data_IF_112207838029
#
_entry.id   IF_112207838029
#
_cell.length_a   1.000
_cell.length_b   1.000
_cell.length_c   1.000
_cell.angle_alpha   90.00
_cell.angle_beta   90.00
_cell.angle_gamma   90.00
#
_symmetry.space_group_name_H-M   'P 1'
#
loop_
_entity.id
_entity.type
_entity.pdbx_description
1 polymer ?
#
# COMPACT_ATOMS: atom_id res chain seq x y z
N UNK A 1 65.13 -13.84 -32.64
CA UNK A 1 64.10 -14.23 -31.61
C UNK A 1 63.49 -12.80 -30.68
N UNK A 2 62.17 -12.87 -30.65
CA UNK A 2 61.37 -11.70 -30.07
C UNK A 2 60.35 -12.58 -29.41
N UNK A 3 60.57 -12.68 -27.97
CA UNK A 3 59.48 -12.95 -26.67
C UNK A 3 58.31 -12.16 -27.03
N UNK A 4 57.06 -12.11 -27.60
CA UNK A 4 55.82 -11.55 -26.95
C UNK A 4 55.00 -12.24 -25.87
N UNK A 5 54.80 -11.35 -24.82
CA UNK A 5 54.43 -11.89 -23.21
C UNK A 5 52.90 -10.76 -23.52
N UNK A 6 51.93 -12.02 -23.53
CA UNK A 6 50.65 -11.87 -23.14
C UNK A 6 50.10 -11.49 -21.65
N UNK A 7 49.40 -10.26 -22.18
CA UNK A 7 48.92 -9.86 -20.74
C UNK A 7 47.76 -9.88 -20.56
N UNK A 8 46.95 -11.22 -20.63
CA UNK A 8 45.66 -11.84 -20.97
C UNK A 8 45.55 -12.47 -19.00
N UNK A 9 45.93 -11.47 -18.14
CA UNK A 9 45.93 -12.32 -16.51
C UNK A 9 45.12 -10.74 -15.26
N UNK A 10 44.38 -10.09 -15.66
CA UNK A 10 43.67 -9.19 -14.94
C UNK A 10 42.40 -8.92 -15.24
N UNK A 11 41.81 -10.06 -15.67
CA UNK A 11 39.81 -10.18 -15.32
C UNK A 11 40.02 -10.75 -13.84
N UNK A 12 39.17 -9.64 -12.59
CA UNK A 12 39.26 -10.19 -11.32
C UNK A 12 37.97 -11.11 -12.08
N UNK A 13 38.57 -12.48 -11.57
CA UNK A 13 37.22 -13.35 -11.28
C UNK A 13 36.03 -12.97 -10.00
N UNK A 14 35.16 -12.41 -10.70
CA UNK A 14 34.16 -12.34 -9.65
C UNK A 14 33.91 -13.06 -8.71
N UNK A 15 34.04 -13.03 -7.29
CA UNK A 15 33.75 -14.35 -6.80
C UNK A 15 32.38 -14.60 -6.43
N UNK A 16 32.76 -16.44 -6.34
CA UNK A 16 31.68 -17.18 -6.41
C UNK A 16 30.10 -16.47 -5.88
N UNK A 17 30.32 -15.79 -4.81
CA UNK A 17 29.51 -15.26 -3.97
C UNK A 17 28.61 -14.22 -4.33
N UNK A 18 29.45 -13.42 -5.42
CA UNK A 18 28.64 -12.16 -6.12
C UNK A 18 28.31 -12.69 -7.29
N UNK A 19 28.74 -14.17 -7.71
CA UNK A 19 27.99 -14.34 -9.21
C UNK A 19 26.41 -15.27 -8.28
N UNK A 20 26.50 -15.64 -7.61
CA UNK A 20 25.81 -16.34 -6.89
C UNK A 20 24.18 -15.53 -6.54
N UNK A 21 24.61 -14.24 -5.83
CA UNK A 21 23.91 -13.57 -5.27
C UNK A 21 23.41 -12.41 -6.58
N UNK A 22 24.01 -12.54 -7.91
CA UNK A 22 23.51 -12.25 -9.23
C UNK A 22 22.40 -12.72 -8.93
N UNK A 23 22.65 -14.00 -9.46
CA UNK A 23 22.20 -15.03 -10.19
C UNK A 23 20.96 -15.26 -9.15
N UNK A 24 20.84 -15.14 -8.04
CA UNK A 24 19.99 -15.51 -7.43
C UNK A 24 19.05 -14.41 -7.18
N UNK A 25 19.45 -12.85 -6.89
CA UNK A 25 18.72 -11.89 -7.39
C UNK A 25 17.90 -11.82 -8.70
N UNK A 26 18.55 -12.19 -9.86
CA UNK A 26 17.83 -12.50 -11.30
C UNK A 26 17.06 -13.02 -10.98
N UNK A 27 16.85 -14.17 -9.92
CA UNK A 27 15.39 -15.33 -10.22
C UNK A 27 14.24 -14.87 -9.28
N UNK A 28 14.62 -13.75 -8.33
CA UNK A 28 13.86 -13.64 -7.90
C UNK A 28 13.03 -12.53 -8.31
N UNK A 29 13.90 -11.31 -9.39
CA UNK A 29 13.12 -10.28 -9.88
C UNK A 29 12.38 -11.14 -11.06
N UNK A 30 12.80 -11.86 -11.56
CA UNK A 30 12.07 -12.89 -12.66
C UNK A 30 10.94 -13.41 -12.38
N UNK A 31 10.63 -14.04 -11.39
CA UNK A 31 9.39 -14.46 -10.29
C UNK A 31 8.15 -13.73 -10.04
N UNK A 32 8.86 -12.53 -9.56
CA UNK A 32 8.28 -11.23 -9.16
C UNK A 32 7.23 -10.88 -10.58
N UNK A 33 8.28 -10.73 -11.65
CA UNK A 33 8.09 -9.86 -13.45
C UNK A 33 6.62 -10.86 -13.55
N UNK A 34 7.34 -12.48 -13.32
CA UNK A 34 6.10 -13.59 -13.98
C UNK A 34 4.68 -13.32 -12.97
N UNK A 35 4.57 -13.10 -11.84
CA UNK A 35 3.71 -13.39 -10.83
C UNK A 35 3.05 -11.53 -10.81
N UNK A 36 3.24 -10.76 -10.94
CA UNK A 36 3.11 -9.30 -10.73
C UNK A 36 2.75 -8.69 -11.51
N UNK A 37 3.18 -9.49 -13.19
CA UNK A 37 2.76 -8.93 -14.71
C UNK A 37 2.55 -9.81 -15.56
N UNK A 38 3.04 -11.24 -15.75
CA UNK A 38 2.90 -11.93 -16.63
C UNK A 38 1.75 -12.86 -16.45
N UNK A 39 1.68 -12.85 -15.62
CA UNK A 39 0.17 -13.90 -14.80
C UNK A 39 -1.31 -13.42 -15.42
N UNK A 40 -1.21 -11.87 -16.17
CA UNK A 40 -2.55 -11.40 -16.60
C UNK A 40 -2.16 -11.45 -18.28
N UNK A 41 -3.31 -12.41 -18.75
CA UNK A 41 -3.03 -13.13 -20.12
C UNK A 41 -4.26 -12.62 -21.07
N UNK A 42 -4.82 -11.49 -19.94
CA UNK A 42 -5.92 -11.12 -21.02
C UNK A 42 -5.52 -10.41 -22.46
N UNK A 43 -6.58 -10.33 -23.34
CA UNK A 43 -6.29 -10.05 -24.71
C UNK A 43 -7.66 -9.56 -25.39
N UNK A 44 -8.92 -9.57 -24.53
CA UNK A 44 -10.15 -9.18 -25.00
C UNK A 44 -10.39 -7.24 -25.52
N UNK A 45 -10.83 -6.77 -25.97
CA UNK A 45 -11.14 -5.28 -26.19
C UNK A 45 -11.66 -4.64 -24.79
N UNK A 46 -12.61 -5.64 -24.28
CA UNK A 46 -13.80 -4.84 -23.95
C UNK A 46 -13.14 -5.30 -21.95
N UNK A 47 -12.76 -6.39 -21.71
CA UNK A 47 -11.81 -6.38 -20.36
C UNK A 47 -11.11 -5.05 -20.34
N UNK A 48 -10.02 -4.64 -21.24
CA UNK A 48 -9.08 -3.65 -21.59
C UNK A 48 -9.83 -2.35 -21.67
N UNK A 49 -11.02 -1.83 -22.07
CA UNK A 49 -11.88 -0.82 -21.65
C UNK A 49 -12.54 -0.50 -20.55
N UNK A 50 -12.58 -1.81 -20.34
CA UNK A 50 -12.88 -1.25 -18.82
C UNK A 50 -11.88 -1.38 -17.45
N UNK A 51 -10.64 -1.85 -18.14
CA UNK A 51 -9.62 -1.73 -17.07
C UNK A 51 -9.45 -0.35 -16.97
N UNK A 52 -9.14 0.56 -18.43
CA UNK A 52 -8.76 1.43 -18.89
C UNK A 52 -10.08 2.80 -17.58
N UNK A 53 -11.43 2.15 -18.07
CA UNK A 53 -12.16 3.35 -16.89
C UNK A 53 -12.23 3.31 -15.70
N UNK A 54 -11.65 1.99 -14.92
CA UNK A 54 -11.38 1.79 -13.52
C UNK A 54 -10.05 2.47 -13.10
N UNK A 55 -9.36 2.42 -13.86
CA UNK A 55 -7.48 3.27 -14.05
C UNK A 55 -8.20 4.76 -14.11
N UNK A 56 -8.49 5.36 -14.82
CA UNK A 56 -9.13 6.87 -14.84
C UNK A 56 -9.90 7.30 -13.85
N UNK A 57 -10.55 6.06 -13.34
CA UNK A 57 -11.32 6.68 -12.18
C UNK A 57 -10.51 7.00 -10.80
N UNK A 58 -10.29 5.54 -11.05
CA UNK A 58 -9.03 5.54 -9.41
C UNK A 58 -7.34 6.85 -9.63
N UNK A 59 -7.33 7.55 -10.85
CA UNK A 59 -6.34 8.37 -10.78
C UNK A 59 -6.99 9.76 -10.92
N UNK A 60 -8.41 10.13 -11.04
CA UNK A 60 -9.11 11.17 -10.83
C UNK A 60 -9.32 10.90 -9.34
N UNK A 61 -9.68 10.19 -8.72
CA UNK A 61 -10.15 10.16 -7.45
C UNK A 61 -8.96 10.25 -6.52
N UNK A 62 -7.38 9.34 -6.71
CA UNK A 62 -6.62 8.97 -6.19
C UNK A 62 -5.55 10.65 -6.47
N UNK A 63 -5.93 11.41 -7.54
CA UNK A 63 -5.20 12.99 -7.25
C UNK A 63 -5.80 13.41 -5.85
N UNK A 64 -6.67 13.46 -5.67
CA UNK A 64 -7.80 14.24 -4.19
C UNK A 64 -6.68 13.98 -3.19
N UNK A 65 -6.51 12.66 -3.15
CA UNK A 65 -5.88 12.39 -1.79
C UNK A 65 -3.88 13.26 -2.19
N UNK A 66 -3.49 12.32 -3.25
CA UNK A 66 -2.47 12.63 -3.72
C UNK A 66 -1.92 14.58 -3.42
N UNK A 67 -3.01 15.36 -3.75
CA UNK A 67 -2.80 16.98 -3.51
C UNK A 67 -3.84 17.72 -2.42
N UNK A 68 -4.14 17.11 -1.32
CA UNK A 68 -4.83 17.49 -0.43
C UNK A 68 -4.16 17.62 0.59
N UNK A 69 -3.80 18.50 1.29
CA UNK A 69 -2.79 18.43 2.64
C UNK A 69 -3.33 17.22 4.01
N UNK A 70 -2.84 16.50 4.65
CA UNK A 70 -2.81 16.00 5.85
C UNK A 70 -4.07 16.46 6.76
N UNK A 71 -3.49 17.52 7.22
CA UNK A 71 -4.10 18.39 8.06
C UNK A 71 -5.63 19.01 7.87
N UNK A 72 -6.32 19.09 6.45
CA UNK A 72 -7.34 18.99 6.41
C UNK A 72 -8.27 18.14 6.82
N UNK A 73 -7.82 17.28 6.87
CA UNK A 73 -8.87 15.67 6.78
C UNK A 73 -9.77 14.57 6.07
N UNK A 74 -9.35 15.37 5.02
CA UNK A 74 -10.16 15.27 3.32
C UNK A 74 -10.34 13.46 3.12
N UNK A 75 -9.27 12.81 3.85
CA UNK A 75 -9.36 11.44 3.79
C UNK A 75 -10.75 10.81 4.80
N UNK A 76 -10.48 11.23 6.38
CA UNK A 76 -11.34 11.06 7.13
C UNK A 76 -12.91 11.47 6.72
N UNK A 77 -13.38 12.61 5.77
CA UNK A 77 -14.50 12.64 5.75
C UNK A 77 -14.80 11.89 4.40
N UNK A 78 -13.93 11.55 3.72
CA UNK A 78 -14.24 10.96 2.09
C UNK A 78 -15.22 9.85 2.28
N UNK A 79 -15.78 9.19 1.25
CA UNK A 79 -16.74 8.38 1.35
C UNK A 79 -15.89 7.17 1.08
N UNK A 80 -14.61 6.87 0.90
CA UNK A 80 -14.09 5.69 0.98
C UNK A 80 -13.36 5.45 2.56
N UNK A 81 -13.85 6.38 3.53
CA UNK A 81 -13.95 6.21 5.04
C UNK A 81 -14.80 5.25 5.46
N UNK A 82 -15.89 5.63 5.36
CA UNK A 82 -17.26 5.09 5.08
C UNK A 82 -17.13 3.74 5.14
N UNK A 83 -16.72 3.55 4.42
CA UNK A 83 -16.33 2.05 3.55
C UNK A 83 -14.94 1.11 4.35
N UNK A 84 -13.99 1.78 5.06
CA UNK A 84 -13.00 1.32 5.74
C UNK A 84 -13.41 1.46 7.02
N UNK A 85 -14.39 2.01 7.87
CA UNK A 85 -14.86 1.94 8.99
C UNK A 85 -15.17 0.36 9.47
N UNK A 86 -16.22 -0.37 8.76
CA UNK A 86 -16.57 -1.84 9.43
C UNK A 86 -15.62 -2.70 9.17
N UNK A 87 -14.14 -2.34 8.63
CA UNK A 87 -13.20 -2.99 8.87
C UNK A 87 -12.27 -2.73 9.76
N UNK A 88 -12.00 -1.32 10.48
CA UNK A 88 -11.86 -0.87 11.53
C UNK A 88 -12.58 -1.41 12.66
N UNK A 89 -13.72 -1.88 12.91
CA UNK A 89 -14.44 -2.10 14.02
C UNK A 89 -14.58 -3.40 14.25
N UNK A 90 -14.66 -4.07 13.30
CA UNK A 90 -14.20 -5.41 13.02
C UNK A 90 -12.71 -5.82 13.47
N UNK A 91 -11.83 -4.89 13.32
CA UNK A 91 -10.64 -4.88 13.64
C UNK A 91 -10.36 -4.86 15.37
N UNK A 92 -10.96 -4.05 15.80
CA UNK A 92 -10.90 -3.91 17.61
C UNK A 92 -11.62 -5.95 17.98
N UNK A 93 -12.53 -6.19 17.14
CA UNK A 93 -12.68 -7.36 17.63
C UNK A 93 -12.04 -8.12 17.52
N UNK A 94 -11.55 -8.48 16.29
CA UNK A 94 -10.61 -9.30 15.88
C UNK A 94 -9.50 -9.56 16.68
N UNK A 95 -9.05 -8.78 17.31
CA UNK A 95 -7.90 -8.17 18.04
C UNK A 95 -7.96 -8.70 19.30
N UNK A 96 -9.16 -8.94 19.87
CA UNK A 96 -9.78 -9.11 21.44
C UNK A 96 -8.75 -10.11 22.24
N UNK A 97 -8.25 -11.06 21.73
CA UNK A 97 -7.49 -12.13 21.57
C UNK A 97 -6.18 -11.80 22.39
N UNK A 98 -5.39 -10.88 22.05
CA UNK A 98 -4.42 -10.41 21.63
C UNK A 98 -3.74 -9.35 23.01
N UNK A 99 -5.54 -9.14 23.31
CA UNK A 99 -4.89 -8.21 24.87
C UNK A 99 -5.18 -6.78 24.39
N UNK A 100 -5.65 -5.48 25.44
CA UNK A 100 -5.95 -3.98 25.02
C UNK A 100 -5.30 -3.48 24.09
N UNK A 101 -3.91 -3.49 24.28
CA UNK A 101 -3.07 -3.08 23.17
C UNK A 101 -3.34 -3.12 21.41
N UNK A 102 -3.40 -4.80 21.29
CA UNK A 102 -3.98 -5.21 20.15
C UNK A 102 -5.27 -4.98 19.59
N UNK A 103 -6.12 -4.85 21.00
CA UNK A 103 -7.38 -5.00 20.17
C UNK A 103 -7.61 -3.03 20.01
N UNK A 104 -7.26 -2.19 20.39
CA UNK A 104 -6.95 -0.78 20.04
C UNK A 104 -6.42 -1.02 18.72
N UNK A 105 -4.81 -1.03 18.86
CA UNK A 105 -4.40 -0.95 17.38
C UNK A 105 -5.41 -1.90 16.19
N UNK A 106 -5.51 -3.04 16.64
CA UNK A 106 -6.80 -3.59 16.23
C UNK A 106 -7.76 -2.77 14.68
N UNK A 107 -8.26 -1.71 15.35
CA UNK A 107 -9.05 -0.66 14.43
C UNK A 107 -7.99 -0.57 13.24
N UNK A 108 -7.22 -0.09 13.39
CA UNK A 108 -6.04 0.77 12.17
C UNK A 108 -5.42 -0.53 11.32
N UNK A 109 -5.53 -1.66 12.21
CA UNK A 109 -4.94 -2.96 11.60
C UNK A 109 -5.95 -3.36 10.31
N UNK A 110 -7.31 -3.73 11.17
CA UNK A 110 -8.45 -4.30 10.57
C UNK A 110 -8.50 -3.68 9.26
N UNK A 111 -8.84 -2.17 8.86
CA UNK A 111 -8.81 -1.00 7.20
C UNK A 111 -7.57 -1.38 6.93
N UNK A 112 -6.46 -1.88 7.50
CA UNK A 112 -5.59 -1.81 6.44
C UNK A 112 -5.54 -3.17 6.00
N UNK A 113 -5.53 -4.13 6.87
CA UNK A 113 -5.35 -5.66 6.37
C UNK A 113 -6.34 -6.19 5.06
N UNK A 114 -7.94 -5.53 5.32
CA UNK A 114 -8.34 -5.88 4.22
C UNK A 114 -8.28 -5.56 3.10
N UNK A 115 -7.82 -4.39 2.52
CA UNK A 115 -7.45 -4.57 1.44
C UNK A 115 -5.98 -5.45 1.18
N UNK A 116 -5.44 -5.41 1.88
CA UNK A 116 -4.23 -6.54 1.54
C UNK A 116 -4.30 -7.71 1.51
N UNK A 117 -5.39 -8.56 1.88
CA UNK A 117 -6.30 -9.79 1.93
C UNK A 117 -6.59 -9.94 0.28
N UNK A 118 -7.49 -8.44 0.09
CA UNK A 118 -8.06 -8.27 -1.40
C UNK A 118 -6.89 -8.85 -2.31
N UNK A 119 -6.11 -7.73 -2.08
CA UNK A 119 -4.35 -7.70 -3.12
C UNK A 119 -3.98 -8.90 -3.00
N UNK A 120 -3.81 -9.73 -2.02
CA UNK A 120 -2.98 -11.09 -2.28
C UNK A 120 -4.52 -12.21 -2.40
N UNK A 121 -5.48 -11.88 -2.99
CA UNK A 121 -6.69 -12.97 -3.02
C UNK A 121 -6.57 -12.96 -4.66
N UNK A 122 -6.57 -11.49 -5.15
CA UNK A 122 -6.00 -11.06 -6.53
C UNK A 122 -4.85 -11.36 -7.29
N UNK A 123 -3.62 -11.73 -6.93
CA UNK A 123 -2.70 -12.27 -7.01
C UNK A 123 -2.40 -13.81 -6.66
N UNK A 124 -3.05 -14.20 -5.82
CA UNK A 124 -2.78 -15.83 -5.65
C UNK A 124 -3.81 -16.71 -6.27
N UNK A 125 -4.96 -16.34 -6.17
CA UNK A 125 -6.01 -17.04 -6.42
C UNK A 125 -6.96 -16.87 -7.65
N UNK A 126 -6.76 -15.53 -7.64
CA UNK A 126 -7.55 -14.97 -9.29
C UNK A 126 -6.23 -14.81 -10.36
N UNK A 127 -5.29 -14.27 -10.10
CA UNK A 127 -4.04 -14.45 -10.68
C UNK A 127 -4.80 -13.57 -11.48
N UNK A 128 -5.11 -11.70 -10.88
CA UNK A 128 -5.69 -10.83 -11.60
C UNK A 128 -4.72 -10.11 -10.94
N UNK A 129 -3.30 -9.15 -11.68
CA UNK A 129 -2.63 -8.47 -11.33
C UNK A 129 -2.91 -6.96 -11.36
N UNK A 130 -3.95 -6.49 -11.88
CA UNK A 130 -4.82 -5.63 -12.46
C UNK A 130 -5.64 -5.40 -10.69
N UNK A 131 -6.71 -5.80 -10.91
CA UNK A 131 -7.37 -6.13 -9.38
C UNK A 131 -6.52 -5.78 -8.63
N UNK A 132 -5.15 -6.50 -8.42
CA UNK A 132 -4.38 -6.59 -7.18
C UNK A 132 -3.53 -4.95 -7.39
N UNK A 133 -3.64 -4.30 -8.09
CA UNK A 133 -3.09 -2.79 -8.17
C UNK A 133 -4.18 -1.83 -7.80
N UNK A 134 -5.47 -2.44 -7.85
CA UNK A 134 -6.61 -1.27 -7.41
C UNK A 134 -6.85 -1.61 -6.09
N UNK A 135 -6.72 -3.11 -5.50
CA UNK A 135 -6.23 -3.10 -3.83
C UNK A 135 -5.47 -2.67 -3.49
N UNK A 136 -4.12 -2.51 -4.14
CA UNK A 136 -2.90 -1.40 -3.59
C UNK A 136 -3.30 -0.04 -3.51
N UNK A 137 -4.01 0.49 -4.27
CA UNK A 137 -4.94 1.80 -4.22
C UNK A 137 -5.64 1.81 -2.78
N UNK A 138 -6.38 1.38 -2.58
CA UNK A 138 -7.32 0.87 -1.84
C UNK A 138 -6.15 0.91 0.01
N UNK A 139 -5.11 0.01 -0.34
CA UNK A 139 -4.29 0.16 0.72
C UNK A 139 -3.72 1.30 0.95
N UNK A 140 -3.46 1.80 -0.04
CA UNK A 140 -2.75 3.58 -0.25
C UNK A 140 -3.57 4.26 0.61
N UNK A 141 -5.28 4.66 0.13
CA UNK A 141 -6.09 5.05 1.04
C UNK A 141 -6.08 4.73 2.01
N UNK A 142 -6.24 3.25 2.90
CA UNK A 142 -6.28 3.56 4.14
C UNK A 142 -5.54 3.80 5.11
N UNK A 143 -4.12 3.92 4.97
CA UNK A 143 -2.96 4.51 5.02
C UNK A 143 -3.00 6.37 5.44
N UNK A 144 -4.11 7.09 4.11
CA UNK A 144 -3.78 8.17 4.51
C UNK A 144 -4.75 8.40 4.95
N UNK A 145 -6.40 7.81 5.09
CA UNK A 145 -7.43 7.41 5.91
C UNK A 145 -6.94 7.82 8.00
N UNK A 146 -6.06 6.35 7.99
CA UNK A 146 -5.49 6.49 9.53
C UNK A 146 -4.70 7.81 9.65
N UNK A 147 -3.99 8.70 8.79
CA UNK A 147 -2.96 9.62 9.50
C UNK A 147 -3.78 10.91 9.82
N UNK A 148 -4.96 11.46 9.55
CA UNK A 148 -5.27 11.97 10.38
C UNK A 148 -5.99 11.78 12.02
N UNK A 149 -6.52 10.54 11.87
CA UNK A 149 -6.40 10.31 13.17
C UNK A 149 -5.35 9.97 13.99
N UNK A 150 -4.40 9.32 13.55
CA UNK A 150 -2.89 10.18 13.87
C UNK A 150 -2.37 10.96 14.55
N UNK A 151 -2.38 12.18 13.57
CA UNK A 151 -2.30 13.60 13.77
C UNK A 151 -3.26 14.05 14.96
N UNK A 152 -4.52 13.98 15.07
CA UNK A 152 -5.04 14.50 16.33
C UNK A 152 -5.08 14.02 17.78
N UNK A 153 -4.09 12.78 17.59
CA UNK A 153 -3.86 12.14 18.80
C UNK A 153 -3.52 12.92 20.37
N UNK A 154 -2.72 14.03 20.37
CA UNK A 154 -2.85 15.30 21.40
C UNK A 154 -4.11 15.49 21.83
N UNK A 155 -4.81 16.22 19.97
CA UNK A 155 -5.25 17.56 20.25
C UNK A 155 -6.97 16.80 20.47
N UNK A 156 -7.51 15.64 20.15
CA UNK A 156 -8.67 14.26 20.03
C UNK A 156 -9.80 15.68 19.56
N UNK A 157 -9.16 16.20 18.71
CA UNK A 157 -11.05 16.82 18.23
C UNK A 157 -11.64 16.60 16.91
N UNK A 158 -11.04 15.31 16.53
CA UNK A 158 -11.54 14.61 15.86
C UNK A 158 -13.10 14.18 16.12
N UNK A 159 -14.35 14.17 15.42
CA UNK A 159 -15.55 13.64 15.39
C UNK A 159 -15.31 12.17 15.32
N UNK A 160 -15.56 11.30 16.47
CA UNK A 160 -15.33 9.74 16.39
C UNK A 160 -16.68 9.09 15.76
N UNK A 161 -16.26 8.00 15.62
CA UNK A 161 -17.85 6.76 15.49
C UNK A 161 -18.47 7.22 16.71
N UNK A 162 -19.79 7.52 16.86
CA UNK A 162 -20.90 7.93 17.87
C UNK A 162 -21.02 9.24 18.12
N UNK A 163 -20.78 10.62 16.72
CA UNK A 163 -21.20 11.89 17.19
C UNK A 163 -20.69 12.09 18.40
N UNK A 164 -19.04 11.98 19.16
CA UNK A 164 -18.80 12.48 20.32
C UNK A 164 -17.00 12.87 19.47
N UNK A 165 -16.22 13.66 20.70
CA UNK A 165 -14.97 13.50 20.04
C UNK A 165 -14.12 12.73 21.18
N UNK A 166 -12.58 12.94 20.61
CA UNK A 166 -11.58 12.24 21.19
C UNK A 166 -11.36 13.03 22.85
N UNK A 167 -12.29 13.87 22.96
CA UNK A 167 -12.00 14.42 24.73
C UNK A 167 -13.14 13.87 25.68
N UNK A 168 -14.28 13.76 24.63
CA UNK A 168 -15.56 13.43 25.72
C UNK A 168 -15.54 11.96 25.59
N UNK A 169 -14.78 11.25 25.42
CA UNK A 169 -14.71 9.46 25.89
C UNK A 169 -13.15 9.28 25.45
N UNK A 170 -13.08 7.94 26.10
CA UNK A 170 -11.72 7.27 26.35
C UNK A 170 -11.32 6.26 24.68
N UNK A 171 -11.99 6.69 24.15
CA UNK A 171 -12.73 5.86 22.61
C UNK A 171 -11.67 6.43 21.96
N UNK A 172 -10.54 7.65 21.57
CA UNK A 172 -9.47 7.49 20.75
C UNK A 172 -8.28 6.53 20.56
N UNK A 173 -8.52 6.01 20.09
CA UNK A 173 -7.57 4.77 19.38
C UNK A 173 -6.23 5.06 19.47
N UNK A 174 -6.16 6.65 18.82
CA UNK A 174 -3.80 6.75 18.46
C UNK A 174 -3.99 7.69 19.78
N UNK A 175 -4.64 7.85 20.46
CA UNK A 175 -4.59 8.72 21.63
C UNK A 175 -3.90 7.66 22.78
N UNK A 176 -4.91 6.37 22.66
CA UNK A 176 -4.19 5.63 23.82
C UNK A 176 -3.01 4.64 23.56
N UNK A 177 -3.15 4.35 22.00
CA UNK A 177 -1.89 3.60 21.62
C UNK A 177 -0.72 4.29 21.77
N UNK A 178 -0.90 5.87 21.42
CA UNK A 178 0.54 6.60 22.04
C UNK A 178 0.96 7.01 23.10
N UNK A 179 -0.07 7.14 24.17
CA UNK A 179 0.60 6.87 25.53
C UNK A 179 0.33 5.53 25.96
N UNK A 180 0.10 4.43 25.58
CA UNK A 180 0.33 3.09 26.26
C UNK A 180 1.91 2.80 25.70
N UNK A 181 2.73 3.40 24.67
CA UNK A 181 4.19 3.62 24.56
C UNK A 181 4.53 4.69 24.38
N UNK A 182 4.22 5.80 25.81
CA UNK A 182 4.25 7.10 25.82
C UNK A 182 5.42 7.66 24.71
N UNK A 183 4.95 7.67 23.81
CA UNK A 183 4.79 8.42 22.10
C UNK A 183 4.52 9.15 21.68
N UNK A 184 3.32 10.40 22.69
CA UNK A 184 2.45 10.70 22.38
C UNK A 184 2.90 12.11 21.62
N UNK A 185 4.27 12.52 21.91
CA UNK A 185 5.01 13.68 21.39
C UNK A 185 5.12 13.69 20.00
N UNK A 186 5.11 12.24 19.52
CA UNK A 186 5.71 11.85 18.02
C UNK A 186 4.37 11.68 16.78
N UNK A 187 3.10 12.10 17.47
CA UNK A 187 1.84 12.21 17.01
C UNK A 187 2.16 12.69 15.00
N UNK A 188 1.93 13.79 15.27
CA UNK A 188 2.32 14.72 14.19
C UNK A 188 3.42 13.81 12.85
N UNK A 189 4.47 13.41 13.88
CA UNK A 189 5.95 12.58 12.88
C UNK A 189 5.53 11.18 12.48
N UNK A 190 4.90 10.41 13.25
CA UNK A 190 4.08 9.14 12.60
C UNK A 190 2.95 9.38 11.62
N UNK A 191 2.06 10.72 11.61
CA UNK A 191 0.83 10.94 10.88
C UNK A 191 1.53 11.28 9.38
N UNK A 192 2.59 12.03 9.35
CA UNK A 192 3.02 12.37 8.20
C UNK A 192 3.92 11.17 7.66
N UNK A 193 4.66 10.36 8.06
CA UNK A 193 5.02 8.99 7.85
C UNK A 193 4.23 7.97 7.64
N UNK A 194 2.81 8.07 8.08
CA UNK A 194 1.93 7.21 7.59
C UNK A 194 1.32 7.68 6.25
N UNK A 195 1.22 8.91 6.51
CA UNK A 195 0.76 9.57 5.55
C UNK A 195 1.48 9.45 3.52
N UNK A 196 2.81 9.92 3.88
CA UNK A 196 3.91 9.61 2.79
C UNK A 196 3.69 8.27 2.39
N UNK A 197 3.91 7.27 3.28
CA UNK A 197 3.76 5.76 2.62
C UNK A 197 2.71 5.47 2.10
N UNK A 198 1.35 6.16 2.26
CA UNK A 198 0.11 6.22 1.62
C UNK A 198 0.59 6.36 0.21
N UNK A 199 1.24 7.54 0.14
CA UNK A 199 1.47 8.58 -1.23
C UNK A 199 2.24 7.48 -1.54
N UNK A 200 3.42 7.28 -1.06
CA UNK A 200 4.27 5.70 -2.15
C UNK A 200 3.54 4.66 -2.60
N UNK A 201 2.43 4.05 -2.06
CA UNK A 201 1.93 3.25 -2.32
C UNK A 201 0.95 3.37 -3.50
N UNK A 202 0.14 4.43 -3.71
CA UNK A 202 -0.66 5.09 -4.34
C UNK A 202 -0.39 5.45 -5.77
N UNK A 203 1.32 5.84 -5.48
CA UNK A 203 2.03 6.11 -6.92
C UNK A 203 2.63 4.65 -7.57
N UNK A 204 2.61 3.90 -6.85
CA UNK A 204 3.16 2.76 -6.90
C UNK A 204 1.98 1.97 -7.90
N UNK A 205 1.10 2.09 -7.14
CA UNK A 205 -0.36 1.12 -7.26
C UNK A 205 -0.42 1.82 -8.77
N UNK A 206 -0.38 3.41 -9.23
CA UNK A 206 -0.43 3.96 -10.65
C UNK A 206 0.56 3.48 -11.68
N UNK A 207 1.99 3.42 -11.29
CA UNK A 207 2.67 2.85 -11.95
C UNK A 207 2.58 1.19 -12.57
N UNK A 208 1.87 0.77 -11.56
CA UNK A 208 1.73 -1.00 -11.70
C UNK A 208 0.49 -1.05 -12.93
N UNK A 209 -0.56 -0.37 -12.28
CA UNK A 209 -1.93 -0.65 -13.43
C UNK A 209 -1.67 0.22 -14.84
N UNK A 210 -1.04 0.83 -14.31
CA UNK A 210 -0.57 1.90 -15.91
C UNK A 210 0.24 0.83 -16.61
N UNK A 211 1.00 0.31 -16.37
CA UNK A 211 1.93 -1.02 -16.83
C UNK A 211 1.40 -2.22 -17.27
N UNK A 212 0.32 -2.75 -16.35
CA UNK A 212 -0.38 -3.59 -17.11
C UNK A 212 -1.43 -3.03 -18.36
N UNK A 213 -1.69 -2.10 -18.47
CA UNK A 213 -2.22 -1.64 -19.70
C UNK A 213 -1.59 -1.08 -20.72
N UNK A 214 -0.52 -0.63 -20.12
CA UNK A 214 0.28 -0.53 -21.41
C UNK A 214 0.29 -2.01 -21.93
N UNK A 215 0.66 -3.14 -21.52
CA UNK A 215 0.87 -4.71 -21.88
C UNK A 215 -0.21 -5.40 -22.46
N UNK A 216 -1.34 -4.88 -21.81
CA UNK A 216 -2.75 -5.25 -22.66
C UNK A 216 -2.81 -4.92 -23.66
N UNK A 217 -2.70 -3.32 -23.66
CA UNK A 217 -2.72 -2.42 -24.72
C UNK A 217 -1.70 -3.19 -26.18
N UNK A 218 -0.69 -3.89 -26.05
CA UNK A 218 0.50 -4.18 -26.88
C UNK A 218 -0.21 -5.80 -27.46
N UNK A 219 -0.59 -6.32 -26.50
CA UNK A 219 -1.41 -7.66 -26.85
C UNK A 219 -2.28 -7.43 -28.01
N UNK A 220 -3.00 -6.24 -27.69
CA UNK A 220 -4.73 -5.93 -28.74
C UNK A 220 -4.21 -5.55 -30.56
N UNK A 221 -2.69 -4.98 -30.29
CA UNK A 221 -2.43 -4.67 -31.44
C UNK A 221 -1.33 -5.35 -31.93
N UNK A 222 -1.04 -5.85 -32.68
CA UNK A 222 -0.02 -7.28 -32.76
C UNK A 222 0.77 -6.30 -34.09
#
# INVERSE_FOLDING_TARGET
MKCGIIFAKYRPLASPQRQQESQNSSRWVSLAKEWLVDSDTSTDSLTFAGRVAVFLLLLWWGRAFLFTPLETNYTGESFLHMINLPFHEAGHLLFIPLGRFMTILGGSLGQILMPLVCLATFLIKTRDPFGASVALWWTAESFMDIAPYINDARAMDLMLLGGVTGKETDGHDWNNILTMLDWLEYDHRLAHLTYNLGILLMLASFAWGGLLLLKHYRRLSP
#
